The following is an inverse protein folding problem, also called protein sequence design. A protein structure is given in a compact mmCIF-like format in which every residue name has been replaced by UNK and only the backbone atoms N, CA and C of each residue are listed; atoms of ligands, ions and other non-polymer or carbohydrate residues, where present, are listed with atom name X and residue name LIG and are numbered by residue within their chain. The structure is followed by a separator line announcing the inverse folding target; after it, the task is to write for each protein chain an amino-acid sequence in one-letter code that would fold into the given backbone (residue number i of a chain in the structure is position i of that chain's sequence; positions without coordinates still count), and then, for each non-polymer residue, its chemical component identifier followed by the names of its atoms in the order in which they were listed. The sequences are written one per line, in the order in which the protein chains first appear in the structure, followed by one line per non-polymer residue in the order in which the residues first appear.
data_IF_467488514520
#
_entry.id   IF_467488514520
#
_cell.length_a   1.000
_cell.length_b   1.000
_cell.length_c   1.000
_cell.angle_alpha   90.00
_cell.angle_beta   90.00
_cell.angle_gamma   90.00
#
_symmetry.space_group_name_H-M   'P 1'
#
loop_
_entity.id
_entity.type
_entity.pdbx_description
1 polymer ?
#
# COMPACT_ATOMS: atom_id res chain seq x y z
N UNK A 1 19.55 -4.57 -5.10
CA UNK A 1 19.02 -4.50 -3.05
C UNK A 1 18.79 -5.57 -2.63
N UNK A 2 19.44 -5.75 -1.37
CA UNK A 2 19.56 -7.15 -0.47
C UNK A 2 18.14 -7.21 0.34
N UNK A 3 17.17 -7.85 -0.06
CA UNK A 3 15.95 -8.41 0.49
C UNK A 3 16.62 -9.15 1.14
N UNK A 4 16.34 -9.03 3.05
CA UNK A 4 16.56 -9.82 4.22
C UNK A 4 15.18 -10.57 4.36
N UNK A 5 14.84 -11.28 3.37
CA UNK A 5 13.52 -11.82 3.75
C UNK A 5 12.98 -12.54 2.20
N UNK A 6 12.25 -13.14 1.87
CA UNK A 6 11.38 -13.76 1.43
C UNK A 6 11.10 -13.15 0.04
N UNK A 7 10.92 -11.93 -0.11
CA UNK A 7 10.62 -11.04 -1.10
C UNK A 7 11.71 -11.49 -2.03
N UNK A 8 11.15 -11.59 -3.68
CA UNK A 8 12.64 -11.38 -5.00
C UNK A 8 12.52 -10.39 -5.81
N UNK A 9 12.81 -10.09 -6.32
CA UNK A 9 12.92 -9.23 -7.08
C UNK A 9 11.81 -9.09 -8.29
N UNK A 10 11.63 -10.33 -8.52
CA UNK A 10 10.37 -10.77 -9.25
C UNK A 10 9.11 -10.28 -8.91
N UNK A 11 8.97 -10.38 -7.12
CA UNK A 11 7.70 -10.12 -6.65
C UNK A 11 7.46 -8.42 -6.49
N UNK A 12 8.84 -7.85 -6.43
CA UNK A 12 8.79 -6.77 -6.50
C UNK A 12 8.10 -6.29 -7.84
N UNK A 13 8.43 -6.47 -8.92
CA UNK A 13 8.42 -6.37 -10.31
C UNK A 13 6.65 -6.73 -10.39
N UNK A 14 6.18 -7.56 -9.78
CA UNK A 14 5.11 -8.24 -10.03
C UNK A 14 3.87 -7.07 -9.78
N UNK A 15 4.24 -5.92 -8.18
CA UNK A 15 3.36 -4.94 -7.48
C UNK A 15 4.19 -3.62 -8.08
N UNK A 16 4.95 -3.83 -8.97
CA UNK A 16 5.49 -2.73 -9.77
C UNK A 16 4.35 -2.29 -10.91
N UNK A 17 3.98 -3.55 -11.09
CA UNK A 17 2.76 -3.34 -12.52
C UNK A 17 1.77 -2.39 -12.25
N UNK A 18 1.68 -2.17 -11.12
CA UNK A 18 -0.07 -1.78 -10.40
C UNK A 18 0.22 -0.11 -10.28
N UNK A 19 1.58 0.36 -10.36
CA UNK A 19 2.29 1.87 -9.98
C UNK A 19 1.51 2.33 -11.06
N UNK A 20 1.25 2.39 -12.20
CA UNK A 20 0.79 3.64 -13.01
C UNK A 20 -0.75 3.53 -13.16
N UNK A 21 -1.53 2.41 -12.44
CA UNK A 21 -2.56 2.60 -12.28
C UNK A 21 -2.91 3.58 -10.97
N UNK A 22 -2.26 3.15 -10.19
CA UNK A 22 -2.62 4.12 -8.39
C UNK A 22 -2.10 5.45 -8.57
N UNK A 23 -0.77 6.15 -9.88
CA UNK A 23 -0.58 7.14 -10.28
C UNK A 23 -1.23 7.94 -10.81
N UNK A 24 -2.38 7.29 -11.61
CA UNK A 24 -2.88 8.34 -12.68
C UNK A 24 -4.02 9.10 -12.07
N UNK A 25 -3.78 10.42 -12.27
CA UNK A 25 -5.22 11.29 -11.46
C UNK A 25 -6.42 10.80 -11.82
N UNK A 26 -6.48 10.16 -13.18
CA UNK A 26 -8.07 9.78 -13.74
C UNK A 26 -8.31 8.13 -13.28
N UNK A 27 -7.52 7.85 -12.48
CA UNK A 27 -8.43 5.91 -12.20
C UNK A 27 -9.17 6.17 -10.86
N UNK A 28 -10.08 5.53 -11.43
CA UNK A 28 -11.49 5.10 -10.86
C UNK A 28 -11.36 4.31 -10.11
N UNK A 29 -11.35 4.42 -8.22
CA UNK A 29 -10.77 3.02 -7.59
C UNK A 29 -11.43 2.48 -7.18
N UNK A 30 -12.95 2.94 -7.28
CA UNK A 30 -14.28 2.17 -6.88
C UNK A 30 -15.48 3.11 -7.29
N UNK A 31 -16.19 1.93 -6.93
CA UNK A 31 -17.70 2.42 -7.64
C UNK A 31 -19.25 2.13 -6.43
N UNK A 32 -19.66 2.56 -6.71
CA UNK A 32 -20.87 2.36 -5.68
C UNK A 32 -22.23 1.37 -6.16
N UNK A 33 -22.59 0.44 -5.36
CA UNK A 33 -23.55 -0.99 -5.90
C UNK A 33 -24.41 -1.36 -4.56
N UNK A 34 -25.58 -0.31 -4.76
CA UNK A 34 -26.54 -0.72 -3.93
C UNK A 34 -26.24 0.14 -2.51
N UNK A 35 -25.54 0.88 -2.85
CA UNK A 35 -25.02 2.17 -1.65
C UNK A 35 -23.64 1.68 -1.05
N UNK A 36 -22.89 0.48 -1.70
CA UNK A 36 -21.86 0.37 -0.72
C UNK A 36 -20.42 0.85 -1.99
N UNK A 37 -19.44 0.81 -1.59
CA UNK A 37 -18.15 0.89 -1.72
C UNK A 37 -17.40 -0.19 -2.62
N UNK A 38 -17.33 -0.40 -3.82
CA UNK A 38 -17.21 -2.17 -4.23
C UNK A 38 -15.38 -1.27 -5.03
N UNK A 39 -14.53 -2.14 -4.16
CA UNK A 39 -12.75 -1.49 -4.72
C UNK A 39 -13.01 -1.85 -6.48
N UNK A 40 -12.41 -1.24 -7.64
CA UNK A 40 -12.28 -1.31 -8.78
C UNK A 40 -11.80 -3.04 -8.77
N UNK A 41 -11.83 -3.15 -9.78
CA UNK A 41 -11.29 -5.04 -10.52
C UNK A 41 -9.53 -4.79 -10.38
N UNK A 42 -8.84 -4.03 -10.70
CA UNK A 42 -7.64 -3.58 -10.58
C UNK A 42 -7.16 -3.35 -8.82
N UNK A 43 -7.88 -3.11 -8.29
CA UNK A 43 -7.38 -3.29 -6.91
C UNK A 43 -7.56 -4.51 -5.92
N UNK A 44 -8.59 -5.19 -6.87
CA UNK A 44 -8.88 -6.57 -6.66
C UNK A 44 -7.39 -7.91 -7.26
N UNK A 45 -6.78 -7.22 -8.36
CA UNK A 45 -5.87 -7.84 -8.93
C UNK A 45 -4.85 -7.88 -7.68
N UNK A 46 -4.25 -5.96 -7.48
CA UNK A 46 -3.27 -5.49 -6.28
C UNK A 46 -3.60 -6.48 -5.39
N UNK A 47 -4.34 -6.67 -4.29
CA UNK A 47 -4.64 -7.19 -3.22
C UNK A 47 -4.33 -9.01 -3.27
N UNK A 48 -4.51 -9.53 -4.46
CA UNK A 48 -3.95 -10.63 -4.99
C UNK A 48 -2.31 -11.05 -5.15
N UNK A 49 -1.69 -9.83 -6.02
CA UNK A 49 -0.73 -10.15 -5.81
C UNK A 49 -0.06 -9.69 -4.61
N UNK A 50 0.04 -8.94 -3.70
CA UNK A 50 0.07 -8.67 -2.86
C UNK A 50 0.36 -9.83 -1.82
N UNK A 51 -0.86 -10.73 -1.80
CA UNK A 51 -1.01 -12.16 -1.06
C UNK A 51 0.20 -13.34 -1.68
N UNK A 52 -0.11 -13.07 -3.09
CA UNK A 52 1.02 -13.76 -3.68
C UNK A 52 2.22 -13.73 -3.45
N UNK A 53 2.66 -12.24 -3.46
CA UNK A 53 4.18 -12.28 -3.11
C UNK A 53 4.68 -12.30 -1.55
N UNK A 54 3.31 -12.77 -0.82
CA UNK A 54 4.14 -12.56 0.58
C UNK A 54 4.49 -11.13 1.26
N UNK A 55 4.28 -9.97 0.78
CA UNK A 55 4.43 -8.62 1.01
C UNK A 55 3.94 -7.86 2.24
N UNK A 56 3.25 -8.44 2.75
CA UNK A 56 2.73 -8.59 4.33
C UNK A 56 3.01 -9.10 5.24
N UNK A 57 3.45 -8.73 6.25
CA UNK A 57 3.85 -8.62 7.42
C UNK A 57 3.21 -9.00 8.66
N UNK A 58 3.27 -10.35 9.12
CA UNK A 58 2.59 -10.39 10.48
C UNK A 58 3.12 -10.07 11.79
N UNK A 59 2.56 -8.93 12.22
CA UNK A 59 3.11 -8.12 13.57
C UNK A 59 1.20 -7.41 13.99
N UNK A 60 1.83 -6.61 15.09
CA UNK A 60 0.80 -6.25 15.84
C UNK A 60 0.81 -4.51 15.24
N UNK A 61 0.22 -4.21 13.87
CA UNK A 61 -0.18 -3.12 12.95
C UNK A 61 -0.96 -2.25 13.85
N UNK A 62 -1.96 -2.94 14.55
CA UNK A 62 -2.86 -1.58 15.46
C UNK A 62 -1.80 -0.89 16.13
N UNK A 63 -1.19 -1.83 16.94
CA UNK A 63 0.20 -0.75 17.95
C UNK A 63 0.82 -0.14 17.16
N UNK A 64 1.25 -0.83 16.41
CA UNK A 64 2.65 0.20 15.10
C UNK A 64 1.64 1.25 14.83
N UNK A 65 0.73 1.48 14.32
CA UNK A 65 -0.07 2.84 14.17
C UNK A 65 0.27 3.37 14.93
N UNK A 66 -0.40 3.22 16.12
CA UNK A 66 -0.30 4.34 17.38
C UNK A 66 0.61 4.68 17.59
N UNK A 67 2.04 3.97 18.36
CA UNK A 67 2.97 4.24 17.74
C UNK A 67 4.00 5.22 16.83
N UNK A 68 3.26 5.20 15.48
CA UNK A 68 3.77 5.85 14.51
C UNK A 68 2.38 7.01 14.14
N UNK A 69 2.40 7.67 15.06
CA UNK A 69 1.17 8.69 14.77
C UNK A 69 1.01 9.59 12.98
N UNK A 70 2.26 9.57 13.07
CA UNK A 70 2.25 10.79 11.10
C UNK A 70 1.45 9.77 10.04
N UNK A 71 1.43 8.28 10.04
CA UNK A 71 0.76 7.25 9.07
C UNK A 71 -0.38 7.26 9.43
N UNK A 72 -1.05 7.15 11.10
CA UNK A 72 -2.59 6.98 10.90
C UNK A 72 -3.48 7.74 10.39
N UNK A 73 -3.08 9.18 10.56
CA UNK A 73 -4.29 10.16 9.71
C UNK A 73 -3.37 10.60 8.41
N UNK A 74 -4.71 9.75 7.49
CA UNK A 74 -3.67 10.06 6.04
C UNK A 74 -4.34 11.06 5.44
N UNK A 75 -4.73 12.00 6.11
CA UNK A 75 -4.52 13.79 5.84
C UNK A 75 -3.23 14.59 6.13
N UNK A 76 -2.27 13.86 6.56
CA UNK A 76 -0.53 14.43 7.43
C UNK A 76 -0.31 14.44 5.27
N UNK A 77 0.41 15.26 5.68
CA UNK A 77 1.88 14.86 4.34
C UNK A 77 2.96 14.44 4.49
N UNK A 78 2.69 12.94 4.04
CA UNK A 78 3.21 11.77 4.68
C UNK A 78 4.43 11.02 3.29
N UNK A 79 4.43 11.89 2.70
CA UNK A 79 5.12 11.63 1.52
C UNK A 79 6.55 11.64 1.41
N UNK A 80 7.05 12.66 2.63
CA UNK A 80 9.04 12.63 2.66
C UNK A 80 8.74 11.44 3.35
N UNK A 81 8.22 10.88 4.43
CA UNK A 81 8.12 10.00 5.38
C UNK A 81 8.54 8.81 4.34
N UNK A 82 7.19 8.76 3.09
CA UNK A 82 7.23 7.09 2.68
C UNK A 82 8.70 7.07 1.94
N UNK A 83 9.16 8.69 1.23
CA UNK A 83 10.16 8.40 0.23
C UNK A 83 11.43 8.28 1.33
N UNK A 84 11.77 8.21 2.54
CA UNK A 84 12.93 8.11 2.90
C UNK A 84 12.97 6.63 4.14
N UNK A 85 11.77 5.88 3.86
CA UNK A 85 11.36 4.64 4.48
C UNK A 85 12.11 3.48 3.74
N UNK A 86 12.66 2.81 4.82
CA UNK A 86 13.46 1.35 4.30
C UNK A 86 12.01 0.29 3.96
N UNK A 87 12.40 -0.89 3.38
CA UNK A 87 11.29 -1.76 3.07
C UNK A 87 10.58 -2.39 4.45
N UNK A 88 10.73 -2.44 5.73
CA UNK A 88 10.44 -2.81 6.37
C UNK A 88 9.20 -2.28 6.77
N UNK A 89 9.45 -0.79 6.44
CA UNK A 89 8.10 0.34 7.09
C UNK A 89 7.40 0.13 5.83
N UNK A 90 7.93 0.00 4.83
CA UNK A 90 6.98 -0.04 3.67
C UNK A 90 6.05 -0.92 3.72
N UNK A 91 6.31 -2.32 4.26
CA UNK A 91 5.82 -3.44 4.51
C UNK A 91 4.61 -3.22 5.38
N UNK A 92 4.76 -2.75 6.58
CA UNK A 92 4.20 -2.42 7.79
C UNK A 92 3.54 -1.73 7.53
N UNK A 93 3.61 -0.91 6.82
CA UNK A 93 2.49 0.32 6.20
C UNK A 93 1.53 -0.38 5.23
N UNK A 94 1.53 -0.93 4.34
CA UNK A 94 0.74 -2.02 3.62
C UNK A 94 0.05 -2.68 3.80
N UNK A 95 0.39 -3.73 4.82
CA UNK A 95 -0.17 -4.37 6.53
C UNK A 95 -1.40 -3.81 7.15
N UNK A 96 -0.95 -2.03 7.19
CA UNK A 96 -1.80 -1.68 8.61
C UNK A 96 -3.09 -1.11 7.45
N UNK A 97 -3.13 -0.75 5.96
CA UNK A 97 -3.57 -0.37 5.59
C UNK A 97 -4.72 -0.84 4.93
N UNK A 98 -4.27 -2.06 4.31
CA UNK A 98 -5.00 -3.42 4.01
C UNK A 98 -5.43 -3.84 4.92
N UNK A 99 -5.14 -4.31 6.44
CA UNK A 99 -5.73 -5.25 7.52
C UNK A 99 -6.49 -4.01 7.97
N UNK A 100 -6.10 -3.04 8.25
CA UNK A 100 -7.02 -1.59 8.56
C UNK A 100 -8.29 -1.73 8.07
N UNK A 101 -8.57 -2.11 7.26
CA UNK A 101 -9.69 -1.87 5.74
C UNK A 101 -11.01 -2.36 6.45
N UNK A 102 -10.53 -3.73 7.46
CA UNK A 102 -11.47 -4.56 7.96
C UNK A 102 -12.42 -4.05 8.87
N UNK A 103 -11.24 -2.93 9.65
CA UNK A 103 -12.45 -2.48 10.64
C UNK A 103 -12.89 -1.12 10.08
N UNK A 104 -12.26 -0.42 9.42
CA UNK A 104 -12.39 0.86 8.94
C UNK A 104 -12.88 0.47 7.31
N UNK A 105 -13.92 0.44 6.68
CA UNK A 105 -14.52 0.55 5.29
C UNK A 105 -14.11 1.91 4.52
N UNK A 106 -13.67 1.09 3.53
CA UNK A 106 -13.54 2.05 2.55
C UNK A 106 -12.29 2.87 2.82
N UNK A 107 -10.77 2.45 4.25
CA UNK A 107 -9.77 2.73 4.49
C UNK A 107 -8.72 2.90 3.18
N UNK A 108 -8.99 1.37 2.65
CA UNK A 108 -7.78 1.26 1.52
C UNK A 108 -8.21 1.99 0.34
N UNK A 109 -9.85 2.22 0.06
CA UNK A 109 -9.28 3.45 -0.98
C UNK A 109 -9.24 4.54 -1.01
N UNK A 110 -9.56 5.23 0.30
CA UNK A 110 -8.72 6.75 0.72
C UNK A 110 -7.40 7.07 0.62
N UNK A 111 -6.97 5.31 0.97
CA UNK A 111 -5.37 5.79 1.31
C UNK A 111 -4.82 5.56 -0.68
N UNK A 112 -5.60 4.94 -1.76
CA UNK A 112 -5.66 4.91 -3.29
C UNK A 112 -5.29 6.60 -3.73
N UNK A 113 -6.54 7.08 -3.14
CA UNK A 113 -7.20 8.54 -3.31
C UNK A 113 -6.36 9.45 -2.59
N UNK A 114 -5.46 9.31 -1.63
CA UNK A 114 -4.69 10.27 -0.85
C UNK A 114 -2.98 10.43 -2.22
N UNK A 115 -3.02 9.31 -2.77
CA UNK A 115 -1.70 8.80 -3.56
C UNK A 115 -0.70 8.37 -2.52
N UNK A 116 -1.38 7.60 -1.05
CA UNK A 116 -0.04 7.10 -0.41
C UNK A 116 0.35 5.87 -1.04
N UNK A 117 -0.78 4.80 -1.30
CA UNK A 117 -0.56 3.89 -2.39
C UNK A 117 0.90 3.90 -3.44
N UNK A 118 0.91 4.96 -3.93
CA UNK A 118 1.11 5.22 -4.99
C UNK A 118 2.97 5.40 -4.41
N UNK A 119 2.73 6.04 -3.67
CA UNK A 119 4.22 6.66 -2.70
C UNK A 119 4.65 5.44 -2.55
N UNK A 120 4.58 4.56 -1.80
CA UNK A 120 4.65 3.30 -1.47
C UNK A 120 5.55 2.85 -2.49
N UNK A 121 4.77 2.19 -3.91
CA UNK A 121 5.27 1.77 -5.07
C UNK A 121 6.69 2.47 -5.55
N UNK A 122 6.28 3.64 -5.05
CA UNK A 122 7.46 4.63 -5.88
C UNK A 122 9.02 4.46 -5.01
N UNK A 123 8.58 4.30 -3.44
CA UNK A 123 9.63 3.96 -3.09
C UNK A 123 10.16 2.54 -3.10
N UNK A 124 9.25 1.67 -3.36
CA UNK A 124 9.92 0.82 -3.46
C UNK A 124 10.44 0.00 -4.28
N UNK A 125 10.43 1.21 -5.83
CA UNK A 125 11.07 1.05 -7.00
C UNK A 125 12.41 1.82 -6.47
N UNK A 126 12.56 2.78 -6.13
CA UNK A 126 13.91 3.50 -5.95
C UNK A 126 14.65 2.40 -5.14
N UNK A 127 14.16 1.53 -3.81
CA UNK A 127 14.70 0.57 -3.11
C UNK A 127 15.38 -0.24 -4.05
N UNK A 128 14.24 -0.94 -5.12
CA UNK A 128 14.66 -1.91 -5.89
C UNK A 128 16.06 -1.58 -7.27
N UNK A 129 16.22 -0.16 -7.09
CA UNK A 129 16.97 -0.08 -8.18
C UNK A 129 18.26 1.03 -7.45
N UNK A 130 18.51 0.32 -6.12
CA UNK A 130 19.87 1.23 -5.20
C UNK A 130 20.96 -0.05 -5.12
#
# INVERSE_FOLDING_TARGET
MPYNSDLTVADVDRLLQYLEYFQDPYTVFYHEVNGYMCESQEIGSFRKAIDDTGFLLVFNWSEWLAENEVYRNLDNNIESNIMNADLETLRKLMTSYLRGDRFSEGLFISVCMKGHAAKILLRLRELKNS
#
